data_IF_960467396362
#
_entry.id   IF_960467396362
#
_cell.length_a   1.000
_cell.length_b   1.000
_cell.length_c   1.000
_cell.angle_alpha   90.00
_cell.angle_beta   90.00
_cell.angle_gamma   90.00
#
_symmetry.space_group_name_H-M   'P 1'
#
loop_
_entity.id
_entity.type
_entity.pdbx_description
1 polymer ?
#
# COMPACT_ATOMS: atom_id res chain seq x y z
N UNK A 1 51.29 21.74 -2.53
CA UNK A 1 50.63 20.20 -2.66
C UNK A 1 50.06 20.48 -1.29
N UNK A 2 49.41 19.69 -1.24
CA UNK A 2 47.77 19.66 -2.14
C UNK A 2 46.31 20.15 -1.16
N UNK A 3 45.60 20.45 -1.94
CA UNK A 3 44.56 21.51 -1.10
C UNK A 3 43.38 19.90 -1.21
N UNK A 4 43.01 19.71 0.04
CA UNK A 4 41.62 18.47 0.16
C UNK A 4 40.96 19.64 -0.45
N UNK A 5 40.34 18.87 -1.37
CA UNK A 5 38.58 19.53 -2.34
C UNK A 5 37.57 19.60 -1.04
N UNK A 6 37.00 19.71 -0.69
CA UNK A 6 35.49 19.78 -0.02
C UNK A 6 34.58 19.15 -1.34
N UNK A 7 34.50 17.91 -1.02
CA UNK A 7 33.25 17.89 -1.53
C UNK A 7 32.21 18.06 -1.40
N UNK A 8 31.40 19.17 -1.68
CA UNK A 8 30.15 19.47 -1.21
C UNK A 8 28.70 18.28 -1.33
N UNK A 9 29.03 18.10 -0.34
CA UNK A 9 27.74 17.84 0.04
C UNK A 9 26.58 17.89 -0.65
N UNK A 10 26.23 17.40 -2.33
CA UNK A 10 24.97 17.18 -3.31
C UNK A 10 23.67 17.57 -1.87
N UNK A 11 22.75 17.76 -2.38
CA UNK A 11 21.82 17.89 -1.44
C UNK A 11 20.68 16.39 -1.85
N UNK A 12 20.58 15.89 -0.60
CA UNK A 12 19.29 14.79 -0.50
C UNK A 12 18.28 15.54 -1.26
N UNK A 13 18.19 14.82 -2.54
CA UNK A 13 17.03 15.25 -3.54
C UNK A 13 15.60 14.81 -2.61
N UNK A 14 15.29 14.94 -1.82
CA UNK A 14 14.17 14.68 -0.83
C UNK A 14 12.75 14.96 -1.88
N UNK A 15 12.07 13.86 -2.11
CA UNK A 15 10.93 13.89 -2.80
C UNK A 15 9.88 14.64 -2.35
N UNK A 16 9.48 14.97 -1.38
CA UNK A 16 8.80 16.12 0.19
C UNK A 16 9.46 17.36 -1.00
N UNK A 17 10.82 17.80 -1.43
CA UNK A 17 10.66 18.50 -2.09
C UNK A 17 10.23 19.01 -2.90
N UNK A 18 9.98 18.35 -4.33
CA UNK A 18 9.85 18.53 -5.60
C UNK A 18 7.95 18.71 -5.39
N UNK A 19 7.49 18.11 -4.33
CA UNK A 19 6.18 18.77 -3.89
C UNK A 19 6.06 20.03 -3.48
N UNK A 20 7.23 20.44 -2.58
CA UNK A 20 7.48 21.89 -2.17
C UNK A 20 7.32 22.42 -2.72
N UNK A 21 8.69 22.41 -4.20
CA UNK A 21 8.50 23.10 -5.22
C UNK A 21 7.49 23.54 -6.51
N UNK A 22 6.09 22.73 -6.33
CA UNK A 22 5.60 23.09 -6.74
C UNK A 22 5.32 21.57 -8.34
N UNK A 23 6.08 21.20 -8.46
CA UNK A 23 6.73 20.07 -10.02
C UNK A 23 5.13 19.55 -10.33
N UNK A 24 4.56 19.01 -9.64
CA UNK A 24 3.16 18.27 -9.97
C UNK A 24 2.35 18.87 -9.20
N UNK A 25 1.03 18.87 -10.00
CA UNK A 25 -0.19 19.73 -10.17
C UNK A 25 -1.22 18.24 -9.38
N UNK A 26 -1.09 16.82 -9.62
CA UNK A 26 -2.11 16.32 -9.20
C UNK A 26 -1.27 14.64 -9.58
N UNK A 27 -1.81 13.51 -8.43
CA UNK A 27 -1.22 12.66 -8.67
C UNK A 27 -1.28 11.69 -9.64
N UNK A 28 -2.04 11.91 -10.95
CA UNK A 28 -1.55 10.98 -11.68
C UNK A 28 -0.64 11.45 -12.52
N UNK A 29 -0.28 13.05 -12.65
CA UNK A 29 1.41 13.59 -13.17
C UNK A 29 2.72 13.38 -12.42
N UNK A 30 1.79 12.96 -11.21
CA UNK A 30 2.88 12.18 -10.01
C UNK A 30 3.60 10.56 -10.65
N UNK A 31 2.57 10.15 -11.10
CA UNK A 31 2.77 8.59 -10.95
C UNK A 31 3.28 8.38 -11.91
N UNK A 32 3.82 9.41 -13.39
CA UNK A 32 4.57 9.45 -14.48
C UNK A 32 5.72 9.91 -13.73
N UNK A 33 5.93 10.15 -13.20
CA UNK A 33 7.39 10.93 -12.93
C UNK A 33 8.33 9.77 -13.11
N UNK A 34 9.90 10.01 -13.12
CA UNK A 34 10.67 8.85 -13.51
C UNK A 34 11.77 9.27 -12.22
N UNK A 35 12.21 8.29 -11.58
CA UNK A 35 12.94 7.62 -10.03
C UNK A 35 14.15 8.14 -10.95
N UNK A 36 14.93 8.95 -10.33
CA UNK A 36 16.78 8.96 -10.75
C UNK A 36 17.26 7.83 -9.47
N UNK A 37 17.34 6.65 -10.22
CA UNK A 37 18.19 5.73 -9.20
C UNK A 37 19.48 6.19 -8.66
N UNK A 38 20.30 7.23 -9.38
CA UNK A 38 21.39 7.61 -8.39
C UNK A 38 21.08 8.59 -7.27
N UNK A 39 20.10 9.08 -7.19
CA UNK A 39 19.56 10.12 -6.35
C UNK A 39 18.06 9.66 -5.66
N UNK A 40 18.60 8.19 -4.48
CA UNK A 40 17.46 7.76 -3.87
C UNK A 40 18.54 6.45 -2.97
N UNK A 41 17.97 6.46 -1.59
CA UNK A 41 18.51 5.03 -0.88
C UNK A 41 17.81 4.32 -0.83
N UNK A 42 17.79 3.33 -1.78
CA UNK A 42 16.85 2.20 -2.04
C UNK A 42 17.27 1.48 -1.04
N UNK A 43 17.18 1.22 -0.01
CA UNK A 43 17.80 0.09 1.28
C UNK A 43 17.29 -0.99 1.11
N UNK A 44 16.76 -2.11 -0.25
CA UNK A 44 16.35 -3.16 -0.35
C UNK A 44 17.60 -4.27 -0.34
N UNK A 45 17.59 -5.36 -0.28
CA UNK A 45 18.10 -6.41 -0.98
C UNK A 45 17.40 -7.44 -1.59
N UNK A 46 17.78 -7.93 -2.55
CA UNK A 46 17.02 -8.80 -3.19
C UNK A 46 18.28 -10.07 -3.09
N UNK A 47 17.89 -11.15 -2.30
CA UNK A 47 18.54 -12.07 -2.11
C UNK A 47 19.17 -13.21 -3.05
N UNK A 48 17.61 -13.40 -4.25
CA UNK A 48 17.37 -14.51 -5.31
C UNK A 48 17.76 -15.56 -4.61
N UNK A 49 17.08 -15.75 -2.87
CA UNK A 49 17.37 -17.06 -2.50
C UNK A 49 16.27 -17.74 -2.65
N UNK A 50 14.53 -17.42 -3.19
CA UNK A 50 13.64 -18.01 -3.39
C UNK A 50 13.06 -17.66 -4.87
N UNK A 51 12.07 -18.44 -5.46
CA UNK A 51 11.67 -18.42 -7.19
C UNK A 51 11.03 -16.66 -6.75
N UNK A 52 11.36 -16.18 -7.80
CA UNK A 52 10.23 -14.86 -8.35
C UNK A 52 9.05 -14.61 -7.83
N UNK A 53 8.24 -15.40 -8.21
CA UNK A 53 7.24 -15.28 -7.82
C UNK A 53 7.28 -15.29 -6.18
N UNK A 54 7.62 -16.16 -5.19
CA UNK A 54 7.83 -16.31 -4.16
C UNK A 54 8.24 -15.11 -3.06
N UNK A 55 9.38 -14.33 -3.91
CA UNK A 55 9.58 -12.58 -3.66
C UNK A 55 8.33 -11.90 -3.69
N UNK A 56 8.00 -11.84 -5.21
CA UNK A 56 6.99 -10.87 -5.30
C UNK A 56 5.66 -11.07 -4.24
N UNK A 57 5.16 -12.06 -3.77
CA UNK A 57 4.48 -12.34 -2.94
C UNK A 57 4.99 -12.10 -1.18
N UNK A 58 6.22 -11.82 -1.24
CA UNK A 58 6.58 -11.66 0.17
C UNK A 58 6.87 -10.27 0.07
N UNK A 59 7.15 -9.11 -1.29
CA UNK A 59 7.04 -7.58 -1.40
C UNK A 59 5.74 -7.52 -1.24
N UNK A 60 4.64 -7.84 -0.96
CA UNK A 60 3.32 -7.17 -0.93
C UNK A 60 3.60 -6.53 0.84
N UNK A 61 3.73 -6.93 1.46
CA UNK A 61 3.97 -6.66 3.03
C UNK A 61 4.24 -4.81 2.75
N UNK A 62 4.91 -4.21 1.52
CA UNK A 62 5.24 -2.79 1.32
C UNK A 62 4.33 -2.15 1.29
N UNK A 63 3.59 -0.95 1.78
CA UNK A 63 4.48 0.02 1.74
C UNK A 63 5.73 -0.27 3.73
N UNK A 64 5.49 -1.22 4.27
CA UNK A 64 5.52 -1.59 5.68
C UNK A 64 7.14 -1.95 5.63
N UNK A 65 8.15 -1.33 6.63
CA UNK A 65 9.25 -1.65 6.73
C UNK A 65 10.14 -1.77 6.22
N UNK A 66 10.25 -0.11 5.68
CA UNK A 66 11.50 0.21 4.61
C UNK A 66 12.61 0.62 5.85
N UNK A 67 12.25 1.14 6.84
CA UNK A 67 13.39 1.58 7.84
C UNK A 67 14.63 0.57 8.24
N UNK A 68 14.12 -0.81 7.91
CA UNK A 68 15.44 -1.85 7.97
C UNK A 68 15.67 -2.30 6.78
N UNK A 69 17.02 -2.27 6.72
CA UNK A 69 17.50 -3.37 5.40
C UNK A 69 17.03 -4.66 5.29
N UNK A 70 16.33 -5.37 5.06
CA UNK A 70 15.73 -6.75 4.99
C UNK A 70 15.18 -7.07 3.56
N UNK A 71 15.33 -8.12 3.48
CA UNK A 71 14.96 -9.00 2.33
C UNK A 71 13.67 -8.72 2.39
N UNK A 72 13.29 -8.25 0.88
CA UNK A 72 12.09 -8.05 0.25
C UNK A 72 11.38 -9.30 -0.42
N UNK A 73 12.63 -10.39 -0.86
CA UNK A 73 12.49 -11.69 -1.22
C UNK A 73 12.36 -12.74 -0.60
N UNK A 74 12.70 -12.52 0.69
CA UNK A 74 12.85 -14.03 1.96
C UNK A 74 11.75 -13.41 3.23
N UNK A 75 12.14 -14.94 3.78
CA UNK A 75 10.89 -14.76 4.86
C UNK A 75 11.81 -13.74 5.73
N UNK A 76 11.16 -13.03 6.89
CA UNK A 76 11.59 -12.47 7.78
C UNK A 76 12.26 -13.25 8.66
N UNK A 77 13.43 -12.90 9.73
CA UNK A 77 14.20 -13.45 10.35
C UNK A 77 13.30 -13.64 11.68
N UNK A 78 13.12 -14.73 12.12
CA UNK A 78 12.45 -15.24 13.34
C UNK A 78 13.53 -14.71 14.60
N UNK A 79 12.78 -13.56 15.30
CA UNK A 79 13.06 -13.56 16.76
C UNK A 79 12.34 -13.83 17.51
N UNK A 80 14.02 -14.89 18.34
CA UNK A 80 13.46 -15.72 19.86
C UNK A 80 13.85 -15.17 20.85
N UNK A 81 12.44 -15.08 21.97
CA UNK A 81 12.44 -14.29 23.49
C UNK A 81 13.73 -14.54 24.20
N UNK A 82 14.68 -14.90 23.89
CA UNK A 82 16.14 -15.43 24.34
C UNK A 82 17.27 -14.90 23.60
N UNK A 83 16.94 -13.72 22.47
CA UNK A 83 18.10 -13.21 21.64
C UNK A 83 18.15 -12.13 22.16
N UNK A 84 19.25 -11.47 21.39
CA UNK A 84 20.23 -9.79 21.89
C UNK A 84 19.58 -8.76 21.98
N UNK A 85 19.60 -8.01 23.25
CA UNK A 85 18.30 -6.54 23.87
C UNK A 85 17.64 -5.68 22.10
N UNK A 86 18.63 -6.18 21.69
CA UNK A 86 18.03 -5.34 20.27
C UNK A 86 16.50 -5.91 19.72
N UNK A 87 16.67 -7.46 19.90
CA UNK A 87 15.93 -8.11 19.19
C UNK A 87 14.91 -8.62 20.23
N UNK A 88 15.14 -8.39 21.40
CA UNK A 88 13.92 -8.64 22.52
C UNK A 88 13.29 -7.33 22.35
N UNK A 89 13.77 -5.98 21.73
CA UNK A 89 13.15 -4.96 21.63
C UNK A 89 11.92 -5.07 20.79
N UNK A 90 12.55 -5.31 19.47
CA UNK A 90 11.80 -5.71 18.05
C UNK A 90 10.43 -6.36 18.56
N UNK A 91 10.97 -7.70 19.03
CA UNK A 91 9.71 -8.74 19.27
C UNK A 91 9.14 -8.06 20.46
N UNK A 92 9.27 -6.97 21.50
CA UNK A 92 8.08 -6.38 22.06
C UNK A 92 7.58 -5.66 21.60
N UNK A 93 7.95 -4.34 20.52
CA UNK A 93 7.25 -3.57 19.93
C UNK A 93 6.11 -4.41 19.00
N UNK A 94 7.09 -5.62 18.27
CA UNK A 94 5.75 -6.09 17.30
C UNK A 94 4.95 -7.05 18.42
N UNK A 95 5.07 -7.69 19.61
CA UNK A 95 3.64 -8.11 19.88
C UNK A 95 3.08 -6.87 20.35
N UNK A 96 2.96 -5.88 20.80
CA UNK A 96 2.41 -4.96 21.57
C UNK A 96 1.79 -3.97 20.40
N UNK A 97 2.32 -3.89 18.72
CA UNK A 97 1.48 -3.94 17.80
C UNK A 97 0.10 -5.05 17.69
N UNK A 98 0.81 -6.26 17.63
CA UNK A 98 -0.13 -7.15 17.01
C UNK A 98 -0.75 -7.16 18.11
N UNK A 99 -0.88 -7.10 19.85
CA UNK A 99 -2.07 -6.98 20.41
C UNK A 99 -3.01 -5.99 20.74
N UNK A 100 -2.49 -4.44 20.53
CA UNK A 100 -3.13 -3.26 20.78
C UNK A 100 -3.64 -2.96 19.54
N UNK A 101 -3.30 -3.18 18.18
CA UNK A 101 -3.64 -2.74 17.24
C UNK A 101 -4.78 -3.97 16.44
N UNK A 102 -4.50 -4.39 16.83
CA UNK A 102 -5.35 -6.07 16.19
C UNK A 102 -5.53 -6.84 17.19
N UNK A 103 -5.47 -6.84 18.36
CA UNK A 103 -6.33 -7.70 19.37
C UNK A 103 -5.53 -9.20 19.09
N UNK A 104 -4.30 -9.67 18.55
CA UNK A 104 -3.54 -10.71 18.03
C UNK A 104 -2.72 -11.17 19.52
N UNK A 105 -2.86 -12.43 19.92
CA UNK A 105 -2.07 -12.91 21.02
C UNK A 105 -1.64 -13.99 21.09
N UNK A 106 -1.97 -14.75 19.80
CA UNK A 106 -1.77 -16.09 19.46
C UNK A 106 -1.87 -16.51 17.60
N UNK A 107 -1.39 -17.27 17.47
CA UNK A 107 -0.96 -18.44 16.28
C UNK A 107 -2.20 -18.41 15.57
N UNK A 108 -3.38 -19.01 16.39
CA UNK A 108 -4.71 -18.85 15.86
C UNK A 108 -5.46 -17.70 15.69
N UNK A 109 -5.88 -16.83 16.55
CA UNK A 109 -6.07 -15.39 16.02
C UNK A 109 -5.16 -14.82 14.81
N UNK A 110 -4.32 -14.50 14.66
CA UNK A 110 -3.24 -14.57 14.23
C UNK A 110 -3.75 -14.93 12.12
N UNK A 111 -3.96 -15.94 12.17
CA UNK A 111 -4.28 -17.09 11.14
C UNK A 111 -5.40 -16.60 10.86
N UNK A 112 -6.74 -16.62 12.01
CA UNK A 112 -7.52 -16.32 11.51
C UNK A 112 -7.70 -14.56 10.49
N UNK A 113 -7.59 -13.52 11.62
CA UNK A 113 -7.28 -11.97 10.88
C UNK A 113 -6.50 -12.59 9.65
N UNK A 114 -5.46 -12.85 9.13
CA UNK A 114 -4.96 -12.77 7.97
C UNK A 114 -6.18 -13.67 6.73
N UNK A 115 -6.42 -14.84 7.32
CA UNK A 115 -8.19 -15.87 6.51
C UNK A 115 -8.82 -14.62 6.54
N UNK A 116 -9.06 -14.00 7.27
CA UNK A 116 -10.56 -12.69 6.95
C UNK A 116 -10.03 -12.25 6.28
N UNK A 117 -9.32 -11.12 6.02
CA UNK A 117 -8.54 -10.07 4.90
C UNK A 117 -8.60 -10.74 3.66
N UNK A 118 -7.69 -11.82 3.39
CA UNK A 118 -7.58 -12.21 2.13
C UNK A 118 -9.01 -13.05 1.61
N UNK A 119 -9.88 -13.56 2.54
CA UNK A 119 -11.42 -14.60 1.63
C UNK A 119 -12.46 -13.41 1.61
N UNK A 120 -12.24 -12.60 0.66
CA UNK A 120 -12.81 -11.18 0.52
C UNK A 120 -12.31 -9.93 0.87
N UNK A 121 -11.52 -9.57 -0.08
CA UNK A 121 -10.61 -8.68 0.02
C UNK A 121 -11.37 -7.38 -0.53
N UNK A 122 -12.92 -7.22 -1.58
CA UNK A 122 -13.27 -6.16 -2.08
C UNK A 122 -14.33 -5.58 -1.25
N UNK A 123 -14.39 -4.31 -0.99
CA UNK A 123 -15.16 -3.29 -0.13
C UNK A 123 -16.11 -3.38 -1.25
N UNK A 124 -17.54 -4.12 -0.65
CA UNK A 124 -18.64 -3.96 -1.45
C UNK A 124 -19.60 -2.44 -1.71
N UNK A 125 -19.62 -1.90 -0.35
CA UNK A 125 -20.01 -0.35 -0.66
C UNK A 125 -19.24 0.31 -1.24
N UNK A 126 -17.71 0.39 -1.56
CA UNK A 126 -16.97 1.30 -2.18
C UNK A 126 -17.29 0.89 -3.66
N UNK A 127 -17.45 -0.22 -4.27
CA UNK A 127 -17.47 -0.83 -5.57
C UNK A 127 -19.40 -0.49 -5.77
N UNK A 128 -19.85 -0.16 -5.15
CA UNK A 128 -21.60 0.21 -5.77
C UNK A 128 -21.36 1.60 -6.00
N UNK A 129 -20.72 2.21 -4.89
CA UNK A 129 -20.60 3.86 -4.71
C UNK A 129 -19.54 4.77 -5.58
N UNK A 130 -18.64 3.39 -6.45
CA UNK A 130 -17.26 4.08 -6.98
C UNK A 130 -17.54 5.25 -8.23
N UNK A 131 -19.03 4.74 -9.02
CA UNK A 131 -19.41 5.84 -9.56
C UNK A 131 -19.63 7.05 -9.55
N UNK A 132 -19.99 7.37 -8.21
CA UNK A 132 -20.52 8.58 -7.62
C UNK A 132 -19.09 9.57 -7.13
N UNK A 133 -18.18 8.64 -6.35
CA UNK A 133 -17.04 8.99 -6.31
C UNK A 133 -16.49 9.51 -7.64
N UNK A 134 -16.00 8.87 -8.78
CA UNK A 134 -15.49 9.27 -10.17
C UNK A 134 -16.10 10.25 -10.75
N UNK A 135 -17.38 10.45 -10.65
CA UNK A 135 -18.05 11.78 -10.63
C UNK A 135 -17.51 12.94 -10.15
N UNK A 136 -17.56 12.75 -9.01
CA UNK A 136 -16.48 13.69 -8.30
C UNK A 136 -15.57 14.01 -8.67
N UNK A 137 -14.08 13.01 -8.52
CA UNK A 137 -13.31 12.91 -9.08
C UNK A 137 -12.91 13.67 -10.24
N UNK A 138 -13.42 13.40 -10.93
CA UNK A 138 -13.51 14.07 -13.04
C UNK A 138 -13.65 15.11 -12.74
N UNK A 139 -14.19 16.07 -11.61
CA UNK A 139 -14.37 17.61 -11.93
C UNK A 139 -13.63 18.16 -11.64
N UNK A 140 -12.88 18.99 -12.06
CA UNK A 140 -11.79 20.24 -11.59
C UNK A 140 -12.21 20.35 -9.89
N UNK A 141 -11.33 20.26 -9.07
CA UNK A 141 -11.66 20.59 -7.78
C UNK A 141 -11.98 21.74 -7.65
N UNK A 142 -12.21 22.53 -7.57
CA UNK A 142 -12.56 23.91 -7.22
C UNK A 142 -14.17 24.45 -7.67
N UNK A 143 -14.78 22.52 -8.15
CA UNK A 143 -16.20 22.98 -8.73
C UNK A 143 -17.15 21.57 -7.98
N UNK A 144 -15.87 20.55 -7.21
CA UNK A 144 -16.44 19.70 -6.51
C UNK A 144 -17.47 19.96 -5.41
N UNK A 145 -17.17 20.97 -4.86
CA UNK A 145 -18.04 21.39 -3.34
C UNK A 145 -19.21 21.79 -4.09
N UNK A 146 -19.14 22.28 -5.19
CA UNK A 146 -20.51 22.50 -5.31
C UNK A 146 -21.11 21.33 -6.14
N UNK A 147 -20.86 20.28 -6.39
CA UNK A 147 -21.66 19.08 -6.81
C UNK A 147 -21.52 17.97 -6.08
N UNK A 148 -21.36 18.24 -4.94
CA UNK A 148 -21.55 17.47 -3.41
C UNK A 148 -23.39 17.15 -3.12
N UNK A 149 -23.93 17.94 -3.29
CA UNK A 149 -25.36 17.75 -3.01
C UNK A 149 -26.18 17.30 -4.57
N UNK A 150 -25.07 17.33 -5.44
CA UNK A 150 -26.43 16.90 -6.73
C UNK A 150 -25.56 15.23 -6.71
N UNK A 151 -24.59 15.14 -6.56
CA UNK A 151 -24.19 14.24 -6.42
C UNK A 151 -24.57 12.97 -5.43
N UNK A 152 -24.34 13.13 -4.11
CA UNK A 152 -25.39 12.52 -2.91
C UNK A 152 -26.83 12.02 -3.56
N UNK A 153 -27.90 13.05 -3.85
CA UNK A 153 -29.22 12.74 -4.75
C UNK A 153 -28.84 11.91 -5.61
N UNK A 154 -27.94 12.13 -6.44
CA UNK A 154 -28.02 10.62 -7.35
C UNK A 154 -27.77 9.73 -6.79
N UNK A 155 -27.17 9.41 -5.92
CA UNK A 155 -26.74 8.41 -5.40
C UNK A 155 -27.80 7.68 -4.45
N UNK A 156 -28.25 8.63 -3.70
CA UNK A 156 -30.00 7.76 -2.95
C UNK A 156 -30.71 7.67 -4.38
N UNK A 157 -30.86 8.68 -5.13
CA UNK A 157 -32.44 7.94 -6.42
C UNK A 157 -31.99 6.81 -6.97
N UNK A 158 -30.79 6.56 -7.01
CA UNK A 158 -30.68 4.92 -7.44
C UNK A 158 -30.15 3.77 -6.87
N UNK A 159 -30.53 4.43 -5.14
CA UNK A 159 -30.76 3.41 -3.95
C UNK A 159 -31.61 2.97 -4.14
N UNK A 160 -32.90 4.02 -4.45
CA UNK A 160 -34.05 3.49 -3.73
C UNK A 160 -35.14 2.68 -3.82
N UNK A 161 -34.74 1.89 -4.83
CA UNK A 161 -35.15 0.52 -5.12
C UNK A 161 -34.44 -0.40 -4.68
N UNK A 162 -33.36 -0.76 -3.68
CA UNK A 162 -32.67 -1.37 -3.06
C UNK A 162 -33.23 -1.22 -1.86
N UNK A 163 -33.42 -2.55 -0.83
CA UNK A 163 -33.31 -2.55 0.39
C UNK A 163 -32.36 -1.34 1.40
N UNK A 164 -31.19 -1.09 0.93
CA UNK A 164 -30.45 -0.28 1.65
C UNK A 164 -30.83 1.23 1.83
N UNK A 165 -30.95 1.93 3.33
CA UNK A 165 -31.74 2.79 3.96
C UNK A 165 -31.27 4.09 3.07
N UNK A 166 -31.70 5.15 2.80
CA UNK A 166 -31.24 6.01 2.39
C UNK A 166 -29.80 7.18 3.16
N UNK A 167 -29.98 7.03 4.35
CA UNK A 167 -29.01 7.16 5.28
C UNK A 167 -27.94 6.62 5.23
N UNK A 168 -27.99 5.34 5.31
CA UNK A 168 -26.65 4.31 5.22
C UNK A 168 -25.84 4.81 3.72
N UNK A 169 -26.67 4.63 2.32
CA UNK A 169 -26.14 5.62 1.43
C UNK A 169 -25.07 7.14 1.50
N UNK A 170 -26.16 7.72 2.50
CA UNK A 170 -25.79 9.25 2.27
C UNK A 170 -24.25 9.06 2.90
N UNK A 171 -24.39 8.73 4.40
CA UNK A 171 -22.86 8.28 5.39
C UNK A 171 -22.13 7.81 4.46
N UNK A 172 -22.06 6.24 4.06
CA UNK A 172 -20.98 5.74 3.47
C UNK A 172 -20.47 6.86 2.42
N UNK A 173 -21.41 7.42 1.74
CA UNK A 173 -20.78 8.51 0.75
C UNK A 173 -20.09 9.78 1.19
N UNK A 174 -20.76 10.21 2.18
CA UNK A 174 -19.80 11.56 2.74
C UNK A 174 -18.35 11.72 3.10
N UNK A 175 -17.72 9.81 3.85
CA UNK A 175 -16.25 10.08 3.52
C UNK A 175 -15.87 9.55 2.74
N UNK A 176 -15.88 9.69 1.61
CA UNK A 176 -15.24 9.41 0.15
C UNK A 176 -15.42 10.49 -0.63
N UNK A 177 -16.54 11.77 -0.49
CA UNK A 177 -16.82 12.85 -1.02
C UNK A 177 -15.67 13.90 -0.68
N UNK A 178 -15.65 13.45 1.32
CA UNK A 178 -14.94 14.59 1.63
C UNK A 178 -13.46 14.72 1.04
N UNK A 179 -13.03 13.39 1.01
CA UNK A 179 -11.52 12.84 0.72
C UNK A 179 -11.49 13.56 -0.93
N UNK A 180 -12.27 14.03 -1.15
CA UNK A 180 -12.35 14.41 -2.93
C UNK A 180 -12.11 15.99 -2.78
N UNK A 181 -12.91 16.48 -2.01
CA UNK A 181 -13.27 17.91 -1.95
C UNK A 181 -12.22 19.10 -1.38
N UNK A 182 -11.31 18.33 -0.42
CA UNK A 182 -10.14 19.01 -0.26
C UNK A 182 -8.71 18.82 -1.14
N UNK A 183 -8.23 20.33 -1.81
CA UNK A 183 -7.40 20.59 -2.44
C UNK A 183 -6.41 19.77 -2.66
N UNK A 184 -5.50 19.70 -1.59
CA UNK A 184 -4.15 19.07 -1.08
C UNK A 184 -4.42 17.50 -1.18
N UNK A 185 -5.24 16.92 -1.39
CA UNK A 185 -5.33 15.59 -1.54
C UNK A 185 -5.77 14.99 -3.27
N UNK A 186 -5.70 16.07 -4.20
CA UNK A 186 -5.11 15.71 -5.32
C UNK A 186 -4.58 14.69 -5.45
N UNK A 187 -3.21 15.32 -5.18
CA UNK A 187 -1.53 15.18 -4.99
C UNK A 187 -1.27 13.63 -4.17
N UNK A 188 -2.20 13.22 -3.71
CA UNK A 188 -2.04 12.08 -2.40
C UNK A 188 -2.42 11.25 -2.82
N UNK A 189 -4.17 10.56 -3.45
CA UNK A 189 -4.47 9.85 -4.06
C UNK A 189 -4.89 9.70 -5.40
N UNK A 190 -5.51 8.22 -6.01
CA UNK A 190 -5.70 8.49 -7.19
C UNK A 190 -6.50 9.16 -7.51
N UNK A 191 -6.79 9.64 -9.15
CA UNK A 191 -7.91 10.20 -9.39
C UNK A 191 -8.96 9.52 -10.57
N UNK A 192 -8.01 8.79 -11.30
CA UNK A 192 -8.59 7.46 -11.85
C UNK A 192 -8.98 6.10 -10.38
N UNK A 193 -10.23 5.92 -10.40
CA UNK A 193 -10.62 5.03 -9.14
C UNK A 193 -10.55 3.69 -9.92
N UNK A 194 -9.42 2.87 -8.84
CA UNK A 194 -9.48 1.46 -9.33
C UNK A 194 -10.68 1.06 -8.91
N UNK A 195 -10.74 -0.45 -9.90
CA UNK A 195 -12.31 -1.08 -9.81
C UNK A 195 -12.53 -1.38 -8.27
N UNK A 196 -11.57 -1.50 -7.26
CA UNK A 196 -11.78 -2.31 -6.06
C UNK A 196 -10.64 -2.27 -5.10
N UNK A 197 -10.61 -2.21 -3.66
CA UNK A 197 -9.49 -1.91 -2.76
C UNK A 197 -8.81 -2.84 -2.22
N UNK A 198 -9.01 -3.72 -3.41
CA UNK A 198 -8.34 -5.35 -2.53
C UNK A 198 -6.59 -4.99 -2.17
N UNK A 199 -6.52 -4.50 -2.56
CA UNK A 199 -4.77 -4.26 -2.54
C UNK A 199 -4.38 -3.52 -1.53
N UNK A 200 -5.57 -2.77 -0.55
CA UNK A 200 -5.31 -2.48 0.86
C UNK A 200 -5.24 -3.33 1.94
N UNK A 201 -6.30 -4.21 1.71
CA UNK A 201 -6.54 -5.30 2.51
C UNK A 201 -5.30 -6.40 2.66
N UNK A 202 -5.03 -7.05 1.41
CA UNK A 202 -4.42 -7.98 0.65
C UNK A 202 -2.61 -7.09 1.10
N UNK A 203 -2.54 -6.06 1.48
CA UNK A 203 -1.14 -5.20 2.09
C UNK A 203 -1.60 -5.36 3.24
N UNK A 204 -2.45 -5.02 4.37
CA UNK A 204 -2.29 -5.95 5.66
C UNK A 204 -2.23 -6.87 6.36
N UNK A 205 -2.75 -7.89 5.15
CA UNK A 205 -2.44 -9.40 5.50
C UNK A 205 -1.15 -9.61 5.43
N UNK A 206 -0.62 -8.97 4.43
CA UNK A 206 0.90 -9.26 4.35
C UNK A 206 1.85 -9.21 5.51
N UNK A 207 1.13 -7.67 6.02
CA UNK A 207 2.13 -7.12 7.00
C UNK A 207 1.67 -7.60 8.37
N UNK A 208 0.29 -8.38 8.80
CA UNK A 208 0.46 -8.89 9.79
C UNK A 208 0.73 -10.25 9.84
N UNK A 209 0.79 -10.57 8.79
CA UNK A 209 1.70 -12.27 8.17
C UNK A 209 2.83 -12.14 8.92
N UNK A 210 3.94 -11.08 8.17
CA UNK A 210 4.78 -10.53 8.67
C UNK A 210 5.22 -10.69 9.84
N UNK A 211 5.02 -9.50 10.60
CA UNK A 211 4.60 -9.84 12.08
C UNK A 211 4.54 -10.71 12.81
N UNK A 212 3.78 -11.43 12.65
CA UNK A 212 3.52 -13.06 13.42
C UNK A 212 4.65 -13.67 12.59
N UNK A 213 5.33 -13.92 11.83
CA UNK A 213 6.51 -14.86 11.26
C UNK A 213 7.56 -14.15 12.50
N UNK A 214 7.67 -12.92 12.42
CA UNK A 214 9.40 -12.27 13.11
C UNK A 214 8.83 -13.16 14.41
N UNK A 215 7.38 -12.42 15.23
CA UNK A 215 7.49 -13.05 16.87
C UNK A 215 6.98 -14.57 16.77
N UNK A 216 7.61 -15.16 15.53
CA UNK A 216 7.48 -16.82 16.01
C UNK A 216 5.58 -17.12 15.90
N UNK A 217 5.31 -16.52 16.04
CA UNK A 217 3.37 -17.07 15.94
C UNK A 217 3.04 -17.67 14.93
N UNK A 218 3.84 -17.72 13.12
CA UNK A 218 3.58 -18.80 12.74
C UNK A 218 5.13 -19.06 12.11
N UNK A 219 5.53 -19.88 11.44
CA UNK A 219 6.82 -20.40 10.87
C UNK A 219 6.97 -19.79 9.57
N UNK A 220 8.31 -19.42 8.77
CA UNK A 220 8.24 -19.36 8.20
C UNK A 220 8.00 -19.60 6.56
N UNK A 221 7.64 -20.66 6.43
CA UNK A 221 7.14 -22.00 5.36
C UNK A 221 5.56 -21.75 5.73
N UNK A 222 4.76 -21.25 6.59
CA UNK A 222 3.38 -21.35 6.77
C UNK A 222 3.39 -19.66 6.13
N UNK A 223 4.46 -18.68 6.87
CA UNK A 223 4.24 -17.11 5.84
C UNK A 223 4.61 -16.87 4.17
N UNK A 224 5.20 -17.89 3.88
CA UNK A 224 5.50 -18.22 2.22
C UNK A 224 3.87 -18.90 1.78
N UNK A 225 3.61 -19.51 2.28
CA UNK A 225 2.49 -20.10 1.94
C UNK A 225 1.02 -19.19 1.76
N UNK A 226 1.02 -18.15 2.86
CA UNK A 226 0.24 -16.93 2.95
C UNK A 226 0.24 -15.93 2.04
N UNK A 227 1.81 -15.69 1.82
CA UNK A 227 2.05 -14.55 1.05
C UNK A 227 2.45 -15.14 -0.66
N UNK A 228 2.28 -16.51 -0.92
CA UNK A 228 1.97 -17.06 -2.33
C UNK A 228 0.45 -16.85 -2.38
N UNK A 229 -0.81 -16.79 -1.60
CA UNK A 229 -1.93 -16.96 -1.63
C UNK A 229 -2.57 -15.06 -2.29
N UNK A 230 -1.70 -14.51 -1.02
CA UNK A 230 -1.93 -13.25 -1.32
C UNK A 230 -1.30 -12.84 -2.85
N UNK A 231 -0.42 -13.03 -2.96
CA UNK A 231 0.10 -12.44 -4.90
C UNK A 231 -0.97 -13.05 -5.98
N UNK A 232 -1.42 -14.61 -5.83
CA UNK A 232 -2.67 -14.89 -6.49
C UNK A 232 -3.97 -14.29 -6.57
N UNK A 233 -4.37 -13.56 -5.43
CA UNK A 233 -5.68 -12.76 -5.09
C UNK A 233 -5.02 -11.06 -5.61
N UNK A 234 -3.65 -10.83 -5.66
CA UNK A 234 -3.57 -9.29 -6.08
C UNK A 234 -3.31 -9.73 -7.60
N UNK A 235 -3.29 -10.75 -8.39
CA UNK A 235 -3.41 -11.16 -9.76
C UNK A 235 -5.00 -11.35 -9.81
N UNK A 236 -5.55 -11.68 -9.45
CA UNK A 236 -7.29 -11.72 -9.48
C UNK A 236 -7.67 -10.13 -9.49
N UNK A 237 -7.46 -9.44 -8.86
CA UNK A 237 -8.11 -8.21 -8.48
C UNK A 237 -7.20 -6.88 -8.47
N UNK A 238 -6.25 -6.99 -9.38
CA UNK A 238 -5.29 -5.76 -10.07
C UNK A 238 -4.61 -6.24 -11.32
N UNK A 239 -5.00 -5.38 -12.10
CA UNK A 239 -4.34 -5.84 -13.85
C UNK A 239 -2.92 -5.02 -13.72
N UNK A 240 -2.16 -4.49 -13.40
CA UNK A 240 -0.79 -4.15 -13.23
C UNK A 240 -0.50 -3.82 -11.50
N UNK A 241 1.23 -3.76 -11.16
CA UNK A 241 1.18 -3.32 -9.97
C UNK A 241 0.74 -1.47 -9.72
N UNK A 242 0.62 -1.29 -10.63
CA UNK A 242 0.06 0.59 -10.71
C UNK A 242 -1.09 0.25 -9.92
N UNK A 243 -2.08 -0.65 -10.56
CA UNK A 243 -3.33 -0.93 -10.04
C UNK A 243 -3.52 -1.24 -8.08
N UNK A 244 -2.61 -2.21 -8.42
CA UNK A 244 -2.82 -2.69 -6.86
C UNK A 244 -2.00 -1.23 -6.20
N UNK A 245 -1.12 -0.77 -5.98
CA UNK A 245 -1.16 1.02 -5.49
C UNK A 245 -1.87 1.25 -5.24
N UNK A 246 -3.20 2.17 -6.37
CA UNK A 246 -4.09 2.79 -6.18
C UNK A 246 -4.67 1.89 -5.33
N UNK A 247 -5.43 0.64 -5.52
CA UNK A 247 -6.21 0.19 -4.06
C UNK A 247 -5.90 0.04 -3.10
N UNK A 248 -4.68 -0.06 -2.96
CA UNK A 248 -3.70 0.21 -1.15
C UNK A 248 -3.71 1.85 -1.05
N UNK A 249 -3.42 2.40 -1.61
CA UNK A 249 -3.59 3.86 -1.10
C UNK A 249 -5.25 4.49 -1.21
N UNK A 250 -5.83 4.42 -1.74
CA UNK A 250 -7.68 4.93 -1.83
C UNK A 250 -7.89 4.09 -0.68
N UNK A 251 -7.42 2.78 -0.70
CA UNK A 251 -7.87 1.87 0.60
C UNK A 251 -7.51 2.02 1.94
N UNK A 252 -6.46 2.18 2.15
CA UNK A 252 -6.06 3.35 3.28
C UNK A 252 -6.42 4.22 3.44
N UNK A 253 -6.74 5.21 2.37
CA UNK A 253 -7.20 6.27 2.97
C UNK A 253 -8.89 6.48 3.56
N UNK A 254 -8.88 5.33 2.79
CA UNK A 254 -10.78 5.24 3.40
C UNK A 254 -11.14 4.45 4.36
N UNK A 255 -9.79 3.74 5.01
CA UNK A 255 -10.22 3.03 6.19
C UNK A 255 -9.43 4.27 7.48
N UNK A 256 -8.86 5.26 6.85
CA UNK A 256 -8.49 6.79 8.09
C UNK A 256 -9.56 7.40 7.87
N UNK A 257 -10.09 7.80 7.09
CA UNK A 257 -11.43 8.93 6.45
C UNK A 257 -10.35 10.16 7.00
N UNK A 258 -9.05 10.16 6.72
CA UNK A 258 -8.39 11.70 6.09
C UNK A 258 -7.36 10.83 5.60
N UNK A 259 -6.28 12.21 5.03
CA UNK A 259 -4.84 11.37 4.81
C UNK A 259 -3.95 12.64 5.41
N UNK A 260 -3.02 11.61 6.02
CA UNK A 260 -1.53 12.28 6.65
C UNK A 260 -0.38 12.27 5.78
N UNK A 261 0.62 12.90 6.68
CA UNK A 261 1.98 12.80 5.97
C UNK A 261 2.81 11.38 5.35
N UNK A 262 1.98 10.51 6.55
CA UNK A 262 2.27 9.04 6.59
C UNK A 262 1.76 8.42 4.62
N UNK A 263 0.50 9.38 4.26
CA UNK A 263 0.35 8.70 3.13
C UNK A 263 1.00 8.90 2.09
N UNK A 264 1.78 10.47 2.12
CA UNK A 264 2.32 11.00 1.36
C UNK A 264 4.10 9.89 1.16
N UNK A 265 4.33 9.75 2.50
CA UNK A 265 5.35 8.91 2.48
C UNK A 265 5.05 7.24 1.63
N UNK A 266 3.90 6.78 1.76
CA UNK A 266 3.59 5.69 1.79
C UNK A 266 3.58 5.77 0.10
N UNK A 267 2.68 7.25 -0.82
CA UNK A 267 2.47 7.04 -2.12
C UNK A 267 3.95 7.44 -2.59
N UNK A 268 5.28 8.02 -1.84
CA UNK A 268 6.46 7.92 -2.66
C UNK A 268 7.08 6.76 -2.63
N UNK A 269 7.06 6.25 -1.83
CA UNK A 269 7.32 4.89 -1.57
C UNK A 269 7.20 3.66 -2.27
N UNK A 270 5.85 3.84 -2.53
CA UNK A 270 5.21 3.03 -3.87
C UNK A 270 5.65 3.09 -4.96
N UNK A 271 5.59 4.40 -5.16
CA UNK A 271 5.72 4.96 -6.36
C UNK A 271 7.59 4.93 -6.68
N UNK A 272 8.20 4.60 -5.88
CA UNK A 272 9.69 4.39 -6.05
C UNK A 272 9.52 2.74 -6.57
N UNK A 273 8.87 1.96 -6.08
CA UNK A 273 8.87 0.49 -6.12
C UNK A 273 8.37 0.52 -7.50
N UNK A 274 7.29 1.17 -8.25
CA UNK A 274 7.16 1.12 -9.39
C UNK A 274 7.91 1.69 -10.52
N UNK A 275 8.85 2.78 -10.53
CA UNK A 275 9.84 2.67 -11.08
C UNK A 275 11.12 2.61 -10.83
N UNK A 276 11.71 2.45 -9.61
CA UNK A 276 13.37 2.09 -9.39
C UNK A 276 13.91 1.15 -10.44
N UNK A 277 14.77 0.54 -11.04
CA UNK A 277 15.59 -0.69 -11.64
C UNK A 277 15.84 -1.47 -10.85
N UNK A 278 16.12 -1.33 -9.91
CA UNK A 278 16.32 -2.59 -8.55
C UNK A 278 14.98 -3.00 -7.53
N UNK A 279 13.93 -2.51 -7.82
CA UNK A 279 12.68 -2.99 -7.53
C UNK A 279 12.15 -4.31 -8.66
N UNK A 280 11.92 -5.22 -7.56
CA UNK A 280 11.10 -6.23 -8.40
C UNK A 280 9.92 -5.85 -8.68
N UNK A 281 9.09 -5.31 -8.66
CA UNK A 281 7.76 -4.28 -8.77
C UNK A 281 7.97 -3.74 -10.39
N UNK A 282 9.40 -3.43 -10.70
CA UNK A 282 10.11 -2.49 -12.12
C UNK A 282 10.61 -3.95 -12.86
N UNK A 283 11.53 -4.95 -11.99
CA UNK A 283 11.82 -5.82 -13.05
C UNK A 283 10.52 -6.92 -14.03
N UNK A 284 9.60 -7.52 -13.03
CA UNK A 284 8.76 -8.17 -12.79
C UNK A 284 7.34 -7.53 -12.57
N UNK A 285 6.51 -7.54 -14.02
CA UNK A 285 5.46 -7.21 -14.05
C UNK A 285 4.58 -8.04 -13.61
N UNK A 286 3.22 -7.95 -12.77
CA UNK A 286 2.26 -8.42 -11.92
C UNK A 286 1.69 -9.71 -12.84
N UNK A 287 1.69 -9.94 -13.68
CA UNK A 287 1.00 -10.87 -14.75
C UNK A 287 1.77 -11.59 -15.28
N UNK A 288 3.15 -11.67 -15.10
CA UNK A 288 4.28 -12.39 -15.66
C UNK A 288 4.52 -14.09 -15.42
N UNK A 289 5.34 -14.95 -16.14
CA UNK A 289 5.93 -16.42 -16.19
C UNK A 289 6.55 -16.37 -15.67
N UNK A 290 7.28 -16.41 -14.54
CA UNK A 290 8.57 -16.25 -13.63
C UNK A 290 8.60 -17.93 -13.70
N UNK A 291 7.78 -19.35 -13.43
CA UNK A 291 8.41 -20.46 -13.05
C UNK A 291 9.35 -21.00 -14.06
N UNK A 292 9.66 -20.12 -14.85
CA UNK A 292 10.98 -20.81 -15.69
C UNK A 292 11.92 -19.89 -16.29
N UNK A 293 12.49 -19.07 -15.21
CA UNK A 293 13.57 -17.97 -15.16
C UNK A 293 14.64 -18.84 -14.14
N UNK A 294 15.77 -19.33 -14.89
CA UNK A 294 16.86 -20.10 -13.78
C UNK A 294 17.85 -18.54 -13.46
N UNK A 295 17.77 -18.48 -12.81
CA UNK A 295 19.47 -17.78 -11.52
C UNK A 295 20.30 -17.06 -13.08
N UNK A 296 19.77 -16.11 -13.76
CA UNK A 296 20.61 -15.51 -14.88
C UNK A 296 21.68 -14.46 -13.85
#
# INVERSE_FOLDING_TARGET
MLGRKKEKNKGKFSLRAAIIMGLSSNYEEFMEWTVDPSKGDFSHVETGALPVELGLGISLMMPFGESEPTPVDAPPKVVAAQSTPEEQGLFAMIATMLEQQWGITSSDELLEAVSFLLSNPIDAEYVALRPYIQQLADLPVKERDNAVPQIAEMAVADFRQTEIPEDVVREGLESWLDLYTQEHNECLIPQKLPSSLAGWEIGRAARVARMGCIVGMIDPDQYVNISSTALTLTREYSESWRDHVDQFLLGRAKWQEFLDEETLDHRDMMHVRLQHPDSMWFKYPLHGDYRTEPNS
#
